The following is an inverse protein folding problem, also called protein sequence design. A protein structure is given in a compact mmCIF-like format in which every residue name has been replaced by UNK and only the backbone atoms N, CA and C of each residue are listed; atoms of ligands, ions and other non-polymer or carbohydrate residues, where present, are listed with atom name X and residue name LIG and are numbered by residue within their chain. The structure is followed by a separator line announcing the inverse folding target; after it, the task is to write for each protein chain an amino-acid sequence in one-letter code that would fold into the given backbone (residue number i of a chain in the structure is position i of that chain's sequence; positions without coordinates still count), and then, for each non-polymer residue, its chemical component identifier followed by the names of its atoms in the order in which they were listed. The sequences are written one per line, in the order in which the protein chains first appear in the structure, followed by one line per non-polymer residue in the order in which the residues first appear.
data_IF_601823744833
#
_entry.id   IF_601823744833
#
_cell.length_a   1.000
_cell.length_b   1.000
_cell.length_c   1.000
_cell.angle_alpha   90.00
_cell.angle_beta   90.00
_cell.angle_gamma   90.00
#
_symmetry.space_group_name_H-M   'P 1'
#
loop_
_entity.id
_entity.type
_entity.pdbx_description
1 polymer ?
#
# COMPACT_ATOMS: atom_id res chain seq x y z
N UNK A 1 14.87 16.00 31.86
CA UNK A 1 14.96 16.95 30.77
C UNK A 1 14.06 17.79 30.26
N UNK A 2 13.71 19.58 30.47
CA UNK A 2 12.64 19.97 29.96
C UNK A 2 11.59 19.55 29.19
N UNK A 3 10.16 20.06 29.96
CA UNK A 3 8.69 20.33 29.44
C UNK A 3 8.80 21.25 28.36
N UNK A 4 7.81 20.76 27.64
CA UNK A 4 6.87 22.30 27.08
C UNK A 4 5.50 21.22 26.58
N UNK A 5 4.18 21.71 27.54
CA UNK A 5 2.85 22.03 27.33
C UNK A 5 2.46 23.03 26.00
N UNK A 6 1.87 22.19 25.36
CA UNK A 6 1.11 23.22 24.29
C UNK A 6 -0.44 22.87 24.19
N UNK A 7 -0.74 23.96 25.24
CA UNK A 7 -2.14 23.90 25.14
C UNK A 7 -3.07 24.50 23.91
N UNK A 8 -3.60 23.74 23.28
CA UNK A 8 -4.28 24.04 22.04
C UNK A 8 -5.80 24.54 22.63
N UNK A 9 -6.11 25.54 23.07
CA UNK A 9 -7.17 26.37 23.03
C UNK A 9 -8.30 26.31 21.99
N UNK A 10 -8.74 25.64 21.69
CA UNK A 10 -10.51 25.43 20.77
C UNK A 10 -11.34 26.81 21.44
N UNK A 11 -11.41 28.00 20.90
CA UNK A 11 -13.22 28.49 21.25
C UNK A 11 -14.26 28.08 20.44
N UNK A 12 -15.09 27.09 21.09
CA UNK A 12 -16.26 27.34 20.77
C UNK A 12 -16.87 28.30 20.40
N UNK A 13 -17.14 28.06 18.82
CA UNK A 13 -18.43 28.67 18.37
C UNK A 13 -19.27 28.16 17.53
N UNK A 14 -20.64 27.84 17.86
CA UNK A 14 -21.56 27.27 17.45
C UNK A 14 -22.20 28.37 16.43
N UNK A 15 -22.18 27.81 15.40
CA UNK A 15 -23.00 28.62 13.95
C UNK A 15 -23.69 27.13 13.73
N UNK A 16 -24.57 26.83 14.04
CA UNK A 16 -25.96 26.02 13.83
C UNK A 16 -26.59 27.07 12.56
N UNK A 17 -25.92 27.19 11.06
CA UNK A 17 -26.48 27.20 10.11
C UNK A 17 -27.22 25.69 9.51
N UNK A 18 -28.25 25.81 9.27
CA UNK A 18 -29.38 25.14 9.08
C UNK A 18 -29.08 24.50 7.45
N UNK A 19 -28.50 23.50 7.32
CA UNK A 19 -28.06 22.83 5.93
C UNK A 19 -28.73 21.15 6.35
N UNK A 20 -29.21 20.54 5.81
CA UNK A 20 -29.61 19.13 6.19
C UNK A 20 -28.16 18.33 5.36
N UNK A 21 -26.96 18.50 6.20
CA UNK A 21 -25.99 17.94 5.51
C UNK A 21 -25.89 16.66 5.19
N UNK A 22 -26.45 16.12 3.45
CA UNK A 22 -26.50 14.40 3.11
C UNK A 22 -25.22 14.36 3.70
N UNK A 23 -25.09 13.24 4.23
CA UNK A 23 -23.93 12.49 4.63
C UNK A 23 -23.00 12.41 3.35
N UNK A 24 -22.01 12.69 3.02
CA UNK A 24 -21.43 12.46 1.75
C UNK A 24 -21.13 11.17 1.62
N UNK A 25 -21.90 10.18 1.05
CA UNK A 25 -22.18 8.97 0.92
C UNK A 25 -20.12 8.84 0.46
N UNK A 26 -19.83 7.81 1.56
CA UNK A 26 -18.04 7.36 1.31
C UNK A 26 -18.35 6.68 0.01
N UNK A 27 -17.79 7.10 -1.47
CA UNK A 27 -18.18 6.75 -2.78
C UNK A 27 -17.04 5.07 -2.52
N UNK A 28 -17.74 4.36 -2.95
CA UNK A 28 -17.27 2.88 -2.83
C UNK A 28 -15.95 2.95 -3.80
N UNK A 29 -14.76 2.44 -3.50
CA UNK A 29 -13.51 2.87 -4.32
C UNK A 29 -13.69 1.94 -5.29
N UNK A 30 -13.58 2.30 -6.49
CA UNK A 30 -13.73 0.93 -7.77
C UNK A 30 -12.70 -0.46 -7.16
N UNK A 31 -12.91 -1.37 -7.74
CA UNK A 31 -12.86 -2.76 -7.40
C UNK A 31 -11.36 -2.74 -8.69
N UNK A 32 -10.17 -3.05 -7.04
CA UNK A 32 -8.93 -3.18 -7.34
C UNK A 32 -8.71 -4.81 -8.88
N UNK A 33 -8.22 -4.61 -10.08
CA UNK A 33 -8.19 -4.91 -10.87
C UNK A 33 -6.54 -5.76 -10.58
N UNK A 34 -6.68 -7.08 -10.34
CA UNK A 34 -5.19 -7.98 -10.31
C UNK A 34 -4.97 -8.75 -11.45
N UNK A 35 -3.92 -8.38 -11.92
CA UNK A 35 -2.96 -8.69 -13.36
C UNK A 35 -1.92 -10.32 -12.87
N UNK A 36 -2.11 -11.22 -13.67
CA UNK A 36 -1.00 -12.03 -13.58
C UNK A 36 0.86 -11.83 -13.90
N UNK A 37 1.52 -11.97 -13.30
CA UNK A 37 2.90 -12.44 -13.52
C UNK A 37 3.29 -13.27 -12.88
N UNK A 38 4.80 -13.62 -12.86
CA UNK A 38 5.84 -14.25 -12.75
C UNK A 38 6.97 -13.62 -11.83
N UNK A 39 6.84 -14.05 -11.01
CA UNK A 39 8.20 -13.89 -9.86
C UNK A 39 9.53 -14.06 -10.75
N UNK A 40 10.44 -13.66 -10.58
CA UNK A 40 12.06 -14.06 -11.20
C UNK A 40 12.52 -14.41 -9.38
N UNK A 41 12.22 -14.12 -8.42
CA UNK A 41 12.76 -14.72 -7.26
C UNK A 41 12.98 -13.01 -6.70
N UNK A 42 12.70 -12.94 -5.07
CA UNK A 42 13.03 -12.25 -4.32
C UNK A 42 11.75 -11.61 -3.18
N UNK A 43 11.92 -11.26 -2.56
CA UNK A 43 10.98 -10.16 -1.69
C UNK A 43 9.94 -9.72 -1.89
N UNK A 44 8.35 -10.04 -1.28
CA UNK A 44 7.55 -9.47 -0.56
C UNK A 44 7.86 -8.41 0.01
N UNK A 45 7.81 -7.32 0.38
CA UNK A 45 8.24 -5.96 1.81
C UNK A 45 6.90 -5.41 2.11
N UNK A 46 6.63 -5.30 2.96
CA UNK A 46 5.89 -4.31 3.52
C UNK A 46 5.74 -3.10 3.04
N UNK A 47 6.97 -2.53 2.63
CA UNK A 47 6.70 -1.00 2.05
C UNK A 47 7.91 -1.27 0.44
N UNK A 48 7.28 -0.12 -0.07
CA UNK A 48 8.14 0.29 -1.40
C UNK A 48 9.91 0.61 -1.45
N UNK A 49 10.20 0.03 -0.22
CA UNK A 49 11.80 0.22 0.44
C UNK A 49 12.31 -1.18 0.79
N UNK A 50 14.11 -1.25 0.01
CA UNK A 50 14.38 -2.65 -0.10
C UNK A 50 15.17 -2.78 1.52
N UNK A 51 14.87 -1.81 2.08
CA UNK A 51 15.18 -2.00 4.05
C UNK A 51 13.60 -2.24 4.66
N UNK A 52 12.73 -2.38 3.95
CA UNK A 52 11.07 -2.23 5.04
C UNK A 52 11.39 -4.18 5.27
N UNK A 53 10.52 -4.65 5.89
CA UNK A 53 10.22 -6.06 6.39
C UNK A 53 10.15 -6.72 5.48
N UNK A 54 10.24 -7.85 5.35
CA UNK A 54 10.17 -8.98 4.53
C UNK A 54 9.08 -9.75 4.78
N UNK A 55 8.26 -9.72 3.99
CA UNK A 55 6.53 -10.39 4.12
C UNK A 55 7.25 -12.04 3.97
N UNK A 56 7.08 -12.02 2.89
CA UNK A 56 7.46 -13.62 1.91
C UNK A 56 8.46 -13.43 1.15
N UNK A 57 9.31 -14.74 1.06
CA UNK A 57 10.57 -14.97 -0.14
C UNK A 57 9.93 -15.69 -0.89
N UNK A 58 9.84 -15.23 -2.04
CA UNK A 58 9.06 -16.47 -3.25
C UNK A 58 10.89 -16.60 -4.12
N UNK A 59 10.51 -17.89 -4.48
CA UNK A 59 10.90 -18.49 -5.61
C UNK A 59 10.97 -17.97 -6.56
N UNK A 60 12.13 -18.33 -8.42
CA UNK A 60 11.38 -17.49 -9.59
C UNK A 60 10.66 -19.33 -10.00
N UNK A 61 9.95 -18.64 -10.97
CA UNK A 61 9.11 -19.19 -11.44
C UNK A 61 7.79 -19.33 -10.96
N UNK A 62 7.25 -18.75 -9.71
CA UNK A 62 6.21 -18.63 -8.77
C UNK A 62 5.13 -17.32 -9.51
N UNK A 63 3.85 -18.07 -9.85
CA UNK A 63 2.53 -16.94 -10.22
C UNK A 63 2.12 -16.12 -9.12
N UNK A 64 2.72 -14.85 -9.01
CA UNK A 64 2.10 -14.10 -8.28
C UNK A 64 0.59 -13.14 -9.41
N UNK A 65 0.01 -11.93 -8.34
CA UNK A 65 -0.43 -11.24 -9.12
C UNK A 65 -0.05 -9.61 -8.54
N UNK A 66 -0.42 -8.43 -9.37
CA UNK A 66 -0.11 -7.43 -9.12
C UNK A 66 -0.78 -6.27 -9.42
N UNK A 67 -1.46 -5.54 -8.89
CA UNK A 67 -2.40 -4.65 -9.24
C UNK A 67 -2.08 -2.74 -9.65
N UNK A 68 -1.62 -2.61 -8.91
CA UNK A 68 -1.18 -0.84 -8.72
C UNK A 68 1.25 -0.83 -9.34
N UNK A 69 1.49 0.38 -9.59
CA UNK A 69 2.87 0.44 -9.32
C UNK A 69 2.86 1.73 -8.89
N UNK A 70 4.36 2.32 -8.27
CA UNK A 70 4.13 3.41 -7.71
C UNK A 70 6.29 3.62 -8.31
N UNK A 71 6.59 4.52 -7.72
CA UNK A 71 8.21 4.99 -7.69
C UNK A 71 8.36 5.37 -6.59
N UNK A 72 9.57 4.80 -6.03
CA UNK A 72 10.20 5.24 -4.47
C UNK A 72 10.67 6.97 -4.42
N UNK A 73 11.08 6.94 -3.75
CA UNK A 73 12.22 8.15 -3.65
C UNK A 73 13.39 8.20 -4.14
N UNK A 74 13.41 6.90 -5.06
CA UNK A 74 15.33 7.09 -5.46
C UNK A 74 14.32 6.50 -7.22
N UNK A 75 13.00 6.43 -7.04
CA UNK A 75 13.15 6.48 -8.93
C UNK A 75 12.96 4.76 -9.37
N UNK A 76 13.00 4.38 -8.22
CA UNK A 76 12.84 2.83 -8.23
C UNK A 76 11.16 2.22 -8.50
N UNK A 77 10.90 1.35 -9.83
CA UNK A 77 9.31 0.97 -9.70
C UNK A 77 9.11 -0.22 -8.88
N UNK A 78 8.20 -0.20 -7.59
CA UNK A 78 7.57 -1.49 -7.23
C UNK A 78 6.13 -1.44 -7.33
N UNK A 79 5.63 -2.68 -7.36
CA UNK A 79 4.38 -3.19 -7.59
C UNK A 79 3.58 -3.70 -5.80
N UNK A 80 2.52 -3.37 -6.22
CA UNK A 80 1.94 -3.83 -5.39
C UNK A 80 1.10 -5.40 -5.31
N UNK A 81 1.60 -6.11 -5.05
CA UNK A 81 1.86 -7.83 -5.41
C UNK A 81 0.75 -8.29 -4.04
N UNK A 82 -0.14 -9.51 -5.03
CA UNK A 82 -0.39 -10.83 -3.60
C UNK A 82 -0.25 -12.11 -4.58
N UNK A 83 0.12 -12.90 -3.18
CA UNK A 83 0.59 -14.58 -3.45
C UNK A 83 -0.14 -15.50 -2.81
N UNK A 84 -0.57 -15.96 -3.44
CA UNK A 84 -1.63 -16.98 -2.74
C UNK A 84 -0.75 -18.36 -2.46
N UNK A 85 -0.24 -18.59 -1.01
CA UNK A 85 0.19 -19.36 -0.62
C UNK A 85 -0.41 -20.63 0.07
N UNK A 86 0.05 -21.62 0.24
CA UNK A 86 -0.87 -22.77 0.55
C UNK A 86 -1.85 -22.78 2.09
N UNK A 87 -1.31 -21.89 2.75
CA UNK A 87 -2.40 -21.71 3.71
C UNK A 87 -3.08 -20.46 4.01
N UNK A 88 -2.27 -18.93 3.40
CA UNK A 88 -2.45 -17.64 3.71
C UNK A 88 -2.35 -16.84 2.39
N UNK A 89 -2.52 -15.80 2.56
CA UNK A 89 -2.36 -14.80 0.76
C UNK A 89 -1.57 -13.83 1.41
N UNK A 90 -0.61 -13.17 1.26
CA UNK A 90 0.53 -12.54 1.13
C UNK A 90 0.62 -11.33 0.20
N UNK A 91 0.58 -10.12 0.86
CA UNK A 91 0.33 -9.28 0.25
C UNK A 91 1.29 -8.59 0.66
N UNK A 92 1.99 -7.03 -0.67
CA UNK A 92 2.82 -6.27 -0.21
C UNK A 92 3.35 -5.52 -1.63
N UNK A 93 4.78 -5.11 -1.21
CA UNK A 93 5.38 -4.90 -2.59
C UNK A 93 6.30 -5.63 -2.63
N UNK A 94 6.57 -5.54 -4.10
CA UNK A 94 7.81 -6.59 -4.75
C UNK A 94 8.53 -5.56 -5.89
N UNK A 95 9.94 -5.46 -5.91
CA UNK A 95 10.61 -4.49 -6.79
C UNK A 95 10.49 -5.22 -7.96
N UNK A 96 10.08 -4.28 -9.36
CA UNK A 96 10.02 -4.62 -11.15
C UNK A 96 10.95 -5.43 -11.39
N UNK A 97 12.38 -5.82 -11.47
CA UNK A 97 13.33 -6.60 -11.41
C UNK A 97 12.96 -7.82 -11.23
N UNK A 98 12.00 -7.74 -9.96
CA UNK A 98 11.61 -9.31 -9.56
C UNK A 98 10.51 -10.31 -9.91
N UNK A 99 9.93 -9.39 -11.21
CA UNK A 99 8.68 -9.58 -12.35
C UNK A 99 8.90 -9.51 -13.37
N UNK A 100 8.18 -10.02 -13.75
CA UNK A 100 8.24 -10.97 -15.72
C UNK A 100 7.32 -9.57 -15.85
N UNK A 101 6.44 -8.79 -14.91
CA UNK A 101 5.73 -7.77 -15.70
C UNK A 101 6.82 -6.29 -15.87
N UNK A 102 7.87 -6.22 -15.66
CA UNK A 102 9.36 -5.38 -16.04
C UNK A 102 9.32 -4.29 -15.36
N UNK A 103 10.12 -3.31 -15.57
CA UNK A 103 10.35 -1.92 -15.52
C UNK A 103 10.50 -1.35 -16.81
#
# INVERSE_FOLDING_TARGET
MRISKLAATLPAAALILGGTAVPAEAAVPPPVTWKNTTSRGGPIRECDASTCDVVVSLPAGVRVQWSTYTYNSVGNRWYSVRYTGEYEVYRGMMYCANLTAGC
#
